data_IF_976530923420
#
_entry.id   IF_976530923420
#
_cell.length_a   1.000
_cell.length_b   1.000
_cell.length_c   1.000
_cell.angle_alpha   90.00
_cell.angle_beta   90.00
_cell.angle_gamma   90.00
#
_symmetry.space_group_name_H-M   'P 1'
#
loop_
_entity.id
_entity.type
_entity.pdbx_description
1 polymer ?
#
# COMPACT_ATOMS: atom_id res chain seq x y z
N UNK A 1 0.23 -9.16 -8.73
CA UNK A 1 0.98 -10.10 -7.78
C UNK A 1 -0.63 -10.89 -7.15
N UNK A 2 -0.71 -11.68 -6.66
CA UNK A 2 -2.05 -13.01 -6.30
C UNK A 2 -1.64 -13.06 -4.73
N UNK A 3 -2.54 -12.44 -3.77
CA UNK A 3 -2.37 -13.15 -2.55
C UNK A 3 -1.43 -12.41 -1.56
N UNK A 4 -1.08 -11.05 -1.62
CA UNK A 4 0.25 -10.05 -0.55
C UNK A 4 -0.56 -10.11 0.71
N UNK A 5 -0.29 -10.79 1.84
CA UNK A 5 -0.39 -10.54 2.92
C UNK A 5 -0.89 -9.23 3.93
N UNK A 6 -1.94 -8.63 3.77
CA UNK A 6 -2.38 -7.65 4.80
C UNK A 6 -2.89 -7.85 6.40
N UNK A 7 -3.28 -6.79 7.18
CA UNK A 7 -3.73 -6.93 8.25
C UNK A 7 -5.32 -6.22 8.06
N UNK A 8 -6.23 -6.23 9.21
CA UNK A 8 -7.45 -5.89 9.01
C UNK A 8 -7.40 -5.19 11.15
N UNK A 9 -7.48 -3.94 10.67
CA UNK A 9 -8.15 -3.31 11.89
C UNK A 9 -9.45 -2.51 12.17
N UNK A 10 -10.49 -3.30 13.16
CA UNK A 10 -11.58 -2.96 13.15
C UNK A 10 -11.67 -2.09 14.62
N UNK A 11 -12.15 -1.22 14.62
CA UNK A 11 -12.54 -0.36 15.66
C UNK A 11 -13.88 -0.03 16.08
N UNK A 12 -14.80 -0.07 14.67
CA UNK A 12 -16.50 0.06 14.90
C UNK A 12 -16.77 -1.58 15.33
N UNK A 13 -16.33 -2.52 15.00
CA UNK A 13 -17.12 -3.78 15.50
C UNK A 13 -18.57 -4.18 15.08
N UNK A 14 -18.93 -3.12 13.81
CA UNK A 14 -20.50 -3.14 13.08
C UNK A 14 -20.64 -4.09 12.52
N UNK A 15 -22.10 -4.30 11.84
CA UNK A 15 -22.42 -5.18 10.61
C UNK A 15 -21.55 -4.49 9.44
N UNK A 16 -21.20 -3.59 9.44
CA UNK A 16 -20.81 -2.74 8.04
C UNK A 16 -19.39 -2.91 8.37
N UNK A 17 -19.00 -2.89 9.16
CA UNK A 17 -17.52 -3.09 9.26
C UNK A 17 -17.16 -4.31 9.32
N UNK A 18 -17.53 -5.69 9.27
CA UNK A 18 -17.92 -7.13 9.16
C UNK A 18 -18.18 -7.16 8.17
N UNK A 19 -18.92 -6.29 7.17
CA UNK A 19 -18.74 -6.64 5.47
C UNK A 19 -17.94 -6.36 4.71
N UNK A 20 -17.39 -4.80 4.94
CA UNK A 20 -15.87 -4.47 4.41
C UNK A 20 -15.08 -5.36 4.44
N UNK A 21 -14.60 -5.93 6.05
CA UNK A 21 -13.74 -6.66 5.83
C UNK A 21 -13.90 -8.54 5.07
N UNK A 22 -15.00 -8.90 4.99
CA UNK A 22 -15.56 -9.93 4.13
C UNK A 22 -15.34 -10.08 2.51
N UNK A 23 -15.78 -8.22 2.10
CA UNK A 23 -15.29 -8.04 0.92
C UNK A 23 -13.52 -8.16 0.43
N UNK A 24 -13.37 -7.16 1.74
CA UNK A 24 -11.78 -7.47 1.17
C UNK A 24 -11.28 -8.82 1.20
N UNK A 25 -11.48 -9.85 2.05
CA UNK A 25 -10.97 -11.29 1.95
C UNK A 25 -11.27 -12.08 0.73
N UNK A 26 -12.25 -11.48 -0.14
CA UNK A 26 -12.41 -11.82 -1.27
C UNK A 26 -11.74 -11.24 -2.35
N UNK A 27 -11.10 -10.43 -2.61
CA UNK A 27 -9.91 -9.66 -3.56
C UNK A 27 -8.99 -10.48 -3.43
N UNK A 28 -8.76 -11.25 -4.87
CA UNK A 28 -7.79 -12.16 -5.12
C UNK A 28 -6.19 -11.47 -4.88
N UNK A 29 -6.25 -9.78 -4.68
CA UNK A 29 -5.08 -9.73 -4.83
C UNK A 29 -4.66 -9.33 -3.26
N UNK A 30 -5.32 -9.58 -2.20
CA UNK A 30 -5.04 -9.84 -0.88
C UNK A 30 -5.33 -11.00 -0.18
N UNK A 31 -4.50 -10.96 0.67
CA UNK A 31 -4.78 -12.40 1.92
C UNK A 31 -4.52 -11.76 3.56
N UNK A 32 -5.98 -11.53 3.79
CA UNK A 32 -6.01 -11.32 5.26
C UNK A 32 -5.56 -12.01 6.37
N UNK A 33 -4.35 -12.37 6.78
CA UNK A 33 -3.57 -13.44 7.82
C UNK A 33 -4.29 -13.02 8.71
N UNK A 34 -4.87 -11.78 9.50
CA UNK A 34 -4.65 -11.23 10.40
C UNK A 34 -5.70 -9.98 10.83
N UNK A 35 -6.81 -10.53 11.75
CA UNK A 35 -7.15 -8.99 12.62
C UNK A 35 -6.68 -8.18 13.45
N UNK A 36 -6.65 -7.32 13.90
CA UNK A 36 -5.90 -6.64 14.63
C UNK A 36 -6.65 -5.69 15.54
N UNK A 37 -6.56 -5.89 17.03
CA UNK A 37 -7.25 -4.49 17.40
C UNK A 37 -6.61 -3.43 17.32
N UNK A 38 -5.95 -3.32 17.61
CA UNK A 38 -5.15 -2.09 17.43
C UNK A 38 -3.89 -1.46 16.70
N UNK A 39 -3.93 0.01 15.82
CA UNK A 39 -3.04 0.14 14.99
C UNK A 39 -1.68 0.03 15.50
N UNK A 40 -0.91 0.24 16.34
CA UNK A 40 0.22 -0.36 16.92
C UNK A 40 0.76 -1.57 16.67
N UNK A 41 -0.39 -2.64 16.89
CA UNK A 41 -0.05 -4.10 16.58
C UNK A 41 0.26 -3.79 15.11
N UNK A 42 -0.63 -4.21 14.26
CA UNK A 42 -0.89 -3.90 12.64
C UNK A 42 0.27 -3.51 12.16
N UNK A 43 0.97 -2.04 12.46
CA UNK A 43 1.99 -1.41 12.33
C UNK A 43 3.54 -2.09 12.62
N UNK A 44 3.48 -2.62 13.95
CA UNK A 44 4.90 -3.64 14.70
C UNK A 44 4.70 -4.90 13.33
N UNK A 45 3.81 -5.78 12.94
CA UNK A 45 3.62 -6.40 11.91
C UNK A 45 4.08 -6.16 11.05
N UNK A 46 3.95 -5.05 10.28
CA UNK A 46 4.06 -4.76 9.00
C UNK A 46 5.41 -4.19 9.15
N UNK A 47 6.39 -3.94 10.09
CA UNK A 47 7.60 -3.73 10.35
C UNK A 47 8.67 -5.00 10.57
N UNK A 48 8.09 -5.90 10.81
CA UNK A 48 8.33 -7.26 11.00
C UNK A 48 8.23 -8.06 9.20
N UNK A 49 7.66 -7.36 8.47
CA UNK A 49 6.95 -8.11 7.37
C UNK A 49 6.50 -9.28 7.23
N UNK A 50 5.60 -9.06 8.34
CA UNK A 50 4.25 -10.10 8.32
C UNK A 50 3.20 -10.04 7.26
N UNK A 51 2.94 -8.46 7.39
CA UNK A 51 2.23 -8.03 6.86
C UNK A 51 2.70 -7.13 5.75
N UNK A 52 2.22 -6.67 4.14
CA UNK A 52 2.74 -5.68 3.40
C UNK A 52 1.79 -4.21 3.65
N UNK A 53 0.57 -4.93 4.55
CA UNK A 53 -0.04 -3.39 4.49
C UNK A 53 -1.54 -4.02 5.04
N UNK A 54 -2.15 -2.79 5.88
CA UNK A 54 -3.53 -2.81 6.46
C UNK A 54 -4.47 -1.99 6.75
N UNK A 55 -5.90 -2.43 6.34
CA UNK A 55 -6.54 -1.25 6.42
C UNK A 55 -7.83 -0.80 7.73
N UNK A 56 -7.29 0.17 8.48
CA UNK A 56 -8.12 0.97 9.63
C UNK A 56 -9.22 1.30 9.33
N UNK A 57 -10.52 0.63 9.85
CA UNK A 57 -11.93 1.17 10.30
C UNK A 57 -12.06 1.81 11.48
N UNK A 58 -12.45 3.31 11.49
CA UNK A 58 -12.11 3.85 12.45
C UNK A 58 -13.28 3.50 13.37
N UNK A 59 -13.48 3.76 14.60
CA UNK A 59 -14.61 3.75 15.61
C UNK A 59 -15.87 4.52 14.69
N UNK A 60 -16.85 4.12 14.60
CA UNK A 60 -18.27 4.68 14.95
C UNK A 60 -18.02 4.81 13.61
N UNK A 61 -17.87 4.06 12.58
CA UNK A 61 -17.89 4.24 11.34
C UNK A 61 -19.40 4.03 10.69
N UNK A 62 -19.49 3.08 10.90
CA UNK A 62 -21.67 2.61 10.47
C UNK A 62 -22.43 3.79 11.04
N UNK A 63 -22.21 4.31 12.26
CA UNK A 63 -23.03 5.27 12.52
C UNK A 63 -23.18 6.80 11.75
N UNK A 64 -21.43 7.02 11.55
CA UNK A 64 -21.24 8.26 10.55
C UNK A 64 -21.75 8.34 9.55
N UNK A 65 -21.82 6.90 8.65
CA UNK A 65 -21.65 6.98 7.67
C UNK A 65 -23.21 7.23 7.49
N UNK A 66 -24.01 6.56 8.46
CA UNK A 66 -25.86 6.34 8.49
C UNK A 66 -25.93 8.12 8.90
N UNK A 67 -25.57 8.82 9.42
CA UNK A 67 -25.85 10.23 9.83
C UNK A 67 -25.21 11.29 9.03
N UNK A 68 -24.70 10.33 7.46
CA UNK A 68 -24.13 11.38 6.35
C UNK A 68 -23.25 12.36 7.14
N UNK A 69 -22.57 11.92 8.17
CA UNK A 69 -21.18 12.73 8.29
C UNK A 69 -19.87 11.98 7.73
N UNK A 70 -19.33 12.75 6.83
CA UNK A 70 -17.97 11.90 6.33
C UNK A 70 -17.21 11.50 7.37
N UNK A 71 -16.42 10.63 7.02
CA UNK A 71 -15.89 9.55 7.45
C UNK A 71 -14.55 8.40 6.53
N UNK A 72 -13.39 8.38 7.34
CA UNK A 72 -12.25 8.24 6.40
C UNK A 72 -11.88 6.86 6.67
N UNK A 73 -11.80 5.84 5.82
CA UNK A 73 -11.19 4.74 6.13
C UNK A 73 -9.62 5.31 5.50
N UNK A 74 -8.94 4.47 6.38
CA UNK A 74 -7.30 4.74 6.12
C UNK A 74 -6.90 3.35 5.98
N UNK A 75 -5.95 3.68 5.16
CA UNK A 75 -5.28 2.16 4.72
C UNK A 75 -3.29 2.41 4.82
N UNK A 76 -3.07 1.72 5.34
CA UNK A 76 -1.39 1.48 5.50
C UNK A 76 -0.51 0.72 4.47
N UNK A 77 0.46 1.04 3.92
CA UNK A 77 0.70 0.21 3.16
C UNK A 77 2.35 0.21 2.68
N UNK A 78 3.39 -0.67 2.74
CA UNK A 78 4.92 -1.21 2.62
C UNK A 78 5.37 -0.69 1.27
N UNK A 79 6.04 0.95 1.39
CA UNK A 79 6.34 1.11 0.46
C UNK A 79 7.85 1.59 -0.35
N UNK A 80 8.48 0.51 0.71
CA UNK A 80 10.24 0.22 0.48
C UNK A 80 9.66 -0.87 -0.88
N UNK A 81 9.38 -1.65 -1.05
CA UNK A 81 9.19 -2.32 -2.15
C UNK A 81 8.18 -2.10 -3.49
N UNK A 82 8.12 -1.27 -4.26
CA UNK A 82 7.24 -0.26 -5.17
C UNK A 82 6.61 -0.98 -5.90
N UNK A 83 7.46 -2.43 -6.32
CA UNK A 83 6.21 -3.49 -6.84
C UNK A 83 5.07 -3.41 -5.74
N UNK A 84 5.11 -3.70 -5.09
CA UNK A 84 4.40 -4.11 -4.01
C UNK A 84 3.59 -3.30 -3.63
N UNK A 85 3.72 -2.44 -2.74
CA UNK A 85 3.45 -1.44 -2.39
C UNK A 85 2.41 -0.21 -3.30
N UNK A 86 2.84 -0.34 -5.11
CA UNK A 86 1.95 0.37 -5.84
C UNK A 86 0.52 -1.33 -6.30
N UNK A 87 0.71 -2.09 -5.98
CA UNK A 87 -0.37 -3.62 -6.19
C UNK A 87 -1.07 -3.12 -5.26
N UNK A 88 -0.59 -3.32 -3.80
CA UNK A 88 -1.58 -2.68 -2.62
C UNK A 88 -2.36 -1.48 -2.56
N UNK A 89 -1.76 -0.26 -3.30
CA UNK A 89 -2.21 1.06 -3.28
C UNK A 89 -3.54 0.63 -4.04
N UNK A 90 -3.27 0.60 -4.98
CA UNK A 90 -4.38 -0.06 -6.04
C UNK A 90 -5.19 -0.62 -6.29
N UNK A 91 -5.24 -1.59 -5.34
CA UNK A 91 -6.20 -2.74 -5.09
C UNK A 91 -7.08 -2.06 -4.00
N UNK A 92 -6.14 -1.17 -2.68
CA UNK A 92 -7.46 -0.59 -2.11
C UNK A 92 -8.02 0.60 -2.45
N UNK A 93 -7.14 1.01 -3.51
CA UNK A 93 -8.30 2.63 -4.18
C UNK A 93 -9.68 1.87 -4.65
N UNK A 94 -9.18 0.80 -5.48
CA UNK A 94 -10.24 -0.18 -6.42
C UNK A 94 -11.42 -0.41 -5.80
N UNK A 95 -11.38 -1.29 -4.53
CA UNK A 95 -12.40 -1.82 -3.95
C UNK A 95 -12.67 -1.18 -2.66
N UNK A 96 -12.27 -0.10 -2.38
CA UNK A 96 -12.60 0.76 -0.88
C UNK A 96 -13.92 2.03 -1.68
N UNK A 97 -13.43 2.54 -2.58
CA UNK A 97 -14.69 3.01 -3.57
C UNK A 97 -16.02 2.64 -3.06
N UNK A 98 -16.29 1.49 -3.71
CA UNK A 98 -17.96 0.88 -4.01
C UNK A 98 -18.06 0.78 -2.73
N UNK A 99 -17.43 0.11 -2.12
CA UNK A 99 -17.75 -0.41 -0.45
C UNK A 99 -17.98 0.84 0.41
N UNK A 100 -17.69 1.67 0.28
CA UNK A 100 -17.72 2.80 1.07
C UNK A 100 -19.54 3.71 0.72
N UNK A 101 -19.99 3.59 -0.59
CA UNK A 101 -21.11 3.99 -1.19
C UNK A 101 -22.03 3.00 -0.50
N UNK A 102 -21.76 1.32 -0.87
CA UNK A 102 -23.16 0.35 -0.63
C UNK A 102 -23.87 0.78 0.41
N UNK A 103 -23.82 0.76 1.69
CA UNK A 103 -24.44 0.68 2.35
C UNK A 103 -25.64 1.87 2.50
N UNK A 104 -25.08 3.02 2.04
CA UNK A 104 -25.49 4.39 2.11
C UNK A 104 -26.75 4.36 0.72
N UNK A 105 -26.44 3.23 -0.43
CA UNK A 105 -27.36 2.90 -1.16
C UNK A 105 -28.42 2.08 -0.94
N UNK A 106 -27.93 1.10 -0.20
CA UNK A 106 -28.77 -0.47 0.37
C UNK A 106 -29.93 0.83 1.50
N UNK A 107 -29.42 1.56 2.67
CA UNK A 107 -30.49 2.31 3.25
C UNK A 107 -31.79 3.03 2.73
N UNK A 108 -30.99 3.99 1.56
CA UNK A 108 -31.45 5.03 0.67
C UNK A 108 -33.08 4.31 0.06
N UNK A 109 -32.53 2.92 -0.60
CA UNK A 109 -33.13 2.29 -1.04
C UNK A 109 -34.56 1.55 -0.68
N UNK A 110 -34.44 1.37 0.48
CA UNK A 110 -34.84 0.68 1.75
C UNK A 110 -36.18 1.96 2.04
N UNK A 111 -35.92 2.97 1.95
CA UNK A 111 -36.70 4.73 2.38
C UNK A 111 -37.47 4.66 0.90
N UNK A 112 -37.47 4.13 -0.03
CA UNK A 112 -37.80 4.35 -1.57
C UNK A 112 -37.30 5.40 -2.18
N UNK A 113 -35.94 5.91 -1.62
CA UNK A 113 -35.56 6.94 -2.65
C UNK A 113 -34.28 6.25 -3.40
N UNK A 114 -34.46 6.72 -4.72
CA UNK A 114 -34.33 6.02 -6.58
C UNK A 114 -32.85 6.38 -6.46
N UNK A 115 -31.94 5.74 -7.16
CA UNK A 115 -30.82 5.64 -7.07
C UNK A 115 -29.94 6.95 -7.75
N UNK A 116 -30.58 7.47 -8.34
CA UNK A 116 -30.15 8.80 -9.32
C UNK A 116 -30.76 9.71 -8.22
N UNK A 117 -31.14 9.70 -7.32
CA UNK A 117 -32.03 10.74 -6.13
C UNK A 117 -30.36 11.15 -5.00
N UNK A 118 -29.94 9.53 -5.05
CA UNK A 118 -29.01 9.58 -3.96
C UNK A 118 -28.00 9.87 -4.23
N UNK A 119 -27.07 9.69 -5.29
CA UNK A 119 -26.01 10.99 -6.02
C UNK A 119 -25.60 12.05 -5.42
N UNK A 120 -26.90 12.81 -5.19
CA UNK A 120 -26.65 14.11 -4.78
C UNK A 120 -26.47 14.06 -3.05
N UNK A 121 -27.13 13.19 -2.52
CA UNK A 121 -26.85 13.18 -1.06
C UNK A 121 -24.98 11.98 -0.71
N UNK A 122 -24.97 11.67 -1.46
CA UNK A 122 -23.66 10.79 -0.99
C UNK A 122 -22.54 11.39 -0.49
N UNK A 123 -22.54 11.52 0.71
CA UNK A 123 -21.55 11.64 1.93
C UNK A 123 -20.46 11.19 1.38
N UNK A 124 -19.40 11.69 1.01
CA UNK A 124 -18.02 11.07 0.28
C UNK A 124 -17.38 10.10 1.70
N UNK A 125 -17.15 8.80 1.71
CA UNK A 125 -16.40 8.51 2.57
C UNK A 125 -14.88 8.64 2.44
N UNK A 126 -13.95 9.20 2.90
CA UNK A 126 -12.33 9.34 2.30
C UNK A 126 -11.97 8.34 2.51
N UNK A 127 -11.29 7.53 1.56
CA UNK A 127 -10.26 6.92 1.53
C UNK A 127 -8.66 7.45 1.78
N UNK A 128 -7.75 7.20 2.82
CA UNK A 128 -6.84 7.71 2.68
C UNK A 128 -5.73 6.86 2.58
N UNK A 129 -4.54 6.81 2.00
CA UNK A 129 -3.38 5.75 1.64
C UNK A 129 -2.61 6.71 2.14
N UNK A 130 -1.87 5.71 3.09
CA UNK A 130 -0.29 5.88 4.33
C UNK A 130 0.51 5.36 3.52
N UNK A 131 1.11 5.84 2.54
CA UNK A 131 2.97 5.45 2.49
C UNK A 131 3.67 4.94 3.83
N UNK A 132 4.13 3.53 4.06
CA UNK A 132 5.16 3.18 4.75
C UNK A 132 6.50 3.22 4.25
N UNK A 133 7.48 4.08 5.10
CA UNK A 133 8.66 3.39 4.54
C UNK A 133 8.99 4.64 3.52
N UNK A 134 8.72 5.56 2.73
CA UNK A 134 8.91 5.87 1.46
C UNK A 134 7.41 7.16 1.57
N UNK A 135 7.33 7.75 2.36
CA UNK A 135 5.75 8.58 2.46
C UNK A 135 6.05 9.49 1.44
N UNK A 136 7.56 10.58 0.70
CA UNK A 136 7.41 10.91 -0.23
C UNK A 136 7.03 10.04 -1.62
N UNK A 137 7.38 9.10 -1.60
CA UNK A 137 7.05 8.20 -3.03
C UNK A 137 8.19 8.29 -3.85
N UNK A 138 9.28 8.64 -3.02
CA UNK A 138 10.64 9.18 -3.91
C UNK A 138 11.60 7.85 -4.53
N UNK A 139 11.48 8.16 -5.94
CA UNK A 139 12.21 6.72 -6.66
C UNK A 139 13.53 7.12 -6.16
N UNK A 140 14.34 8.00 -5.51
CA UNK A 140 15.89 8.51 -5.26
C UNK A 140 16.15 7.14 -3.97
N UNK A 141 15.12 7.06 -3.13
CA UNK A 141 15.36 6.35 -2.01
C UNK A 141 15.17 4.49 -2.46
N UNK A 142 14.43 4.25 -3.39
CA UNK A 142 14.17 3.05 -3.95
C UNK A 142 15.59 2.46 -4.77
N UNK A 143 15.94 4.10 -5.31
CA UNK A 143 17.35 3.73 -6.71
C UNK A 143 19.13 3.54 -5.95
N UNK A 144 18.66 4.90 -5.38
CA UNK A 144 20.03 5.16 -4.41
C UNK A 144 21.26 3.99 -4.16
N UNK A 145 20.56 3.20 -3.78
CA UNK A 145 21.12 2.04 -3.14
C UNK A 145 21.65 1.17 -4.00
N UNK A 146 21.16 0.19 -5.05
CA UNK A 146 21.87 -0.25 -6.42
C UNK A 146 22.44 0.10 -6.97
N UNK A 147 22.34 1.77 -7.54
CA UNK A 147 22.90 2.31 -8.32
C UNK A 147 24.44 2.39 -7.89
N UNK A 148 25.04 2.81 -6.16
CA UNK A 148 26.38 3.20 -5.90
C UNK A 148 26.94 1.71 -5.78
N UNK A 149 25.63 0.85 -5.68
CA UNK A 149 26.64 -0.44 -5.97
C UNK A 149 27.34 -0.92 -7.77
N UNK A 150 26.67 -0.67 -8.48
CA UNK A 150 26.80 -0.56 -10.47
C UNK A 150 27.97 0.46 -10.24
N UNK A 151 27.66 1.62 -9.47
CA UNK A 151 28.75 2.86 -9.92
C UNK A 151 30.20 2.28 -9.50
N UNK A 152 30.34 1.65 -7.96
CA UNK A 152 31.46 1.52 -7.75
C UNK A 152 31.87 0.10 -8.27
N UNK A 153 31.18 -1.16 -9.02
CA UNK A 153 31.28 -1.46 -9.99
C UNK A 153 32.51 -1.47 -11.30
N UNK A 154 31.22 -0.17 -11.57
CA UNK A 154 32.37 -0.22 -13.03
C UNK A 154 33.75 0.66 -12.47
N UNK A 155 33.79 1.38 -11.55
CA UNK A 155 35.07 2.10 -10.90
C UNK A 155 36.10 1.08 -10.78
N UNK A 156 35.98 0.15 -10.26
CA UNK A 156 36.87 -0.83 -10.17
C UNK A 156 37.51 -1.81 -11.66
N UNK A 157 36.37 -2.51 -12.34
CA UNK A 157 36.57 -2.42 -13.54
C UNK A 157 37.41 -1.60 -14.61
N UNK A 158 37.04 -0.27 -14.46
CA UNK A 158 38.03 0.25 -15.09
C UNK A 158 39.17 0.63 -14.48
N UNK A 159 39.18 0.70 -12.85
CA UNK A 159 40.93 0.78 -12.68
C UNK A 159 41.55 -0.53 -12.91
N UNK A 160 40.85 -1.95 -13.12
CA UNK A 160 41.54 -3.00 -13.00
C UNK A 160 41.94 -3.23 -14.90
N UNK A 161 40.76 -2.40 -15.59
CA UNK A 161 41.60 -2.48 -16.96
C UNK A 161 42.71 -1.85 -17.32
N UNK A 162 42.55 -0.52 -16.74
CA UNK A 162 43.46 0.43 -17.06
C UNK A 162 45.13 0.19 -16.54
N UNK A 163 44.78 -0.47 -15.26
CA UNK A 163 46.10 -1.22 -14.41
C UNK A 163 47.05 -2.00 -15.75
N UNK A 164 45.99 -2.93 -15.83
CA UNK A 164 46.19 -4.08 -16.49
C UNK A 164 47.51 -3.70 -17.90
N UNK A 165 46.43 -2.59 -18.79
CA UNK A 165 46.90 -1.51 -19.99
C UNK A 165 48.55 -1.27 -19.71
N UNK A 166 48.79 -0.84 -18.75
CA UNK A 166 49.91 -0.08 -18.40
C UNK A 166 51.18 -1.52 -18.23
N UNK A 167 50.48 -2.20 -17.45
CA UNK A 167 51.09 -3.35 -17.15
C UNK A 167 52.10 -4.19 -18.29
N UNK A 168 50.85 -3.82 -19.16
CA UNK A 168 51.48 -4.36 -20.55
C UNK A 168 52.27 -3.84 -21.75
N UNK A 169 51.95 -2.49 -21.55
CA UNK A 169 52.77 -1.54 -22.01
C UNK A 169 54.38 -1.92 -21.87
N UNK A 170 54.37 -1.31 -20.31
CA UNK A 170 55.62 -1.48 -19.91
C UNK A 170 56.33 -2.69 -20.08
N UNK A 171 55.78 -3.70 -19.96
CA UNK A 171 56.56 -5.01 -20.08
C UNK A 171 56.68 -5.27 -21.95
N UNK A 172 55.73 -4.33 -22.79
CA UNK A 172 56.74 -4.47 -24.71
C UNK A 172 57.67 -3.23 -24.58
N UNK A 173 57.85 -2.44 -23.68
CA UNK A 173 58.64 -1.67 -23.71
C UNK A 173 60.10 -1.98 -23.02
N UNK A 174 59.92 -2.89 -22.42
CA UNK A 174 61.51 -3.57 -21.62
C UNK A 174 61.65 -4.28 -22.65
N UNK A 175 61.33 -4.93 -23.29
CA UNK A 175 61.44 -5.84 -25.10
C UNK A 175 62.52 -5.09 -26.10
N UNK A 176 62.76 -4.03 -25.86
CA UNK A 176 63.43 -3.39 -27.31
C UNK A 176 64.65 -2.55 -26.54
#
# INVERSE_FOLDING_TARGET
>A
MENLPIGIVDLDQTATSRNISRTIETVPTFNVIAHYTDDISARTATQQKKIYGYLVIPENFEENVLSGKTTTLSYYYHYALLSVGSEIQGAFETVLQPLAITPIINEATALGISENQIEDFLVPVNEQGHPLYNPDLDYSVYLSNPFFFILFQVIILLVTVYTCLLYTSDAADDRI
#
